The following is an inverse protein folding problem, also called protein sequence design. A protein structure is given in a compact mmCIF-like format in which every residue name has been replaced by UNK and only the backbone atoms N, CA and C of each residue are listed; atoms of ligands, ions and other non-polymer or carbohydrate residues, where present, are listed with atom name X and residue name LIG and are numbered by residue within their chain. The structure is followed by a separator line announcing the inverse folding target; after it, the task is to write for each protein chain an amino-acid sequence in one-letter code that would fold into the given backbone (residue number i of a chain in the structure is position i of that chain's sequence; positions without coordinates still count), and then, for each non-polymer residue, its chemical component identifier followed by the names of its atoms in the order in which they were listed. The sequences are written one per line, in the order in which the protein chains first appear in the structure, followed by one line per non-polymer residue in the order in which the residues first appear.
data_IF_979416824318
#
_entry.id   IF_979416824318
#
_cell.length_a   1.000
_cell.length_b   1.000
_cell.length_c   1.000
_cell.angle_alpha   90.00
_cell.angle_beta   90.00
_cell.angle_gamma   90.00
#
_symmetry.space_group_name_H-M   'P 1'
#
loop_
_entity.id
_entity.type
_entity.pdbx_description
1 polymer ?
#
# COMPACT_ATOMS: atom_id res chain seq x y z
N UNK A 1 9.70 -8.81 15.74
CA UNK A 1 8.44 -8.51 15.40
C UNK A 1 7.46 -7.73 16.04
N UNK A 2 7.58 -7.45 17.13
CA UNK A 2 6.91 -6.39 17.84
C UNK A 2 6.78 -4.58 17.02
N UNK A 3 7.89 -4.48 16.72
CA UNK A 3 8.66 -3.57 16.37
C UNK A 3 8.08 -3.28 14.46
N UNK A 4 8.11 -4.09 13.63
CA UNK A 4 7.63 -4.03 12.58
C UNK A 4 6.09 -3.59 12.67
N UNK A 5 5.00 -4.17 13.69
CA UNK A 5 3.84 -4.03 13.84
C UNK A 5 3.40 -2.49 14.43
N UNK A 6 4.98 -1.96 15.38
CA UNK A 6 4.32 -0.38 15.47
C UNK A 6 4.96 0.43 13.80
N UNK A 7 5.75 0.21 13.15
CA UNK A 7 5.98 0.91 12.12
C UNK A 7 4.73 1.16 11.52
N UNK A 8 4.23 -0.55 11.36
CA UNK A 8 2.59 -0.42 10.42
C UNK A 8 1.64 0.12 11.09
N UNK A 9 1.74 0.27 11.98
CA UNK A 9 0.43 1.27 12.95
C UNK A 9 0.78 2.54 12.79
N UNK A 10 1.61 3.12 13.27
CA UNK A 10 2.27 4.62 13.37
C UNK A 10 2.26 4.91 11.44
N UNK A 11 2.42 4.01 10.46
CA UNK A 11 2.39 4.36 9.14
C UNK A 11 0.51 4.56 8.96
N UNK A 12 0.05 3.31 9.24
CA UNK A 12 -1.35 3.99 9.19
C UNK A 12 -2.19 5.05 9.61
N UNK A 13 -1.80 5.22 10.98
CA UNK A 13 -2.16 6.55 12.07
C UNK A 13 -1.65 7.22 10.22
N UNK A 14 -0.64 8.34 10.28
CA UNK A 14 0.11 9.12 9.48
C UNK A 14 -0.78 9.14 8.46
N UNK A 15 -0.53 7.84 7.87
CA UNK A 15 -1.87 7.94 6.48
C UNK A 15 -2.73 8.63 6.16
N UNK A 16 -3.83 7.93 7.89
CA UNK A 16 -5.14 8.13 7.95
C UNK A 16 -5.43 9.59 8.39
N UNK A 17 -4.30 10.45 9.01
CA UNK A 17 -4.56 11.98 9.52
C UNK A 17 -4.17 12.44 8.00
N UNK A 18 -3.25 12.24 7.16
CA UNK A 18 -2.92 12.98 6.43
C UNK A 18 -4.32 12.71 5.09
N UNK A 19 -4.72 11.21 5.27
CA UNK A 19 -5.81 11.64 3.83
C UNK A 19 -7.32 12.63 4.75
N UNK A 20 -7.11 13.06 6.13
CA UNK A 20 -8.27 13.85 6.79
C UNK A 20 -7.67 15.25 6.07
N UNK A 21 -6.49 15.18 6.06
CA UNK A 21 -5.96 16.93 5.42
C UNK A 21 -5.76 16.81 4.29
N UNK A 22 -5.84 15.73 3.13
CA UNK A 22 -6.00 15.93 1.87
C UNK A 22 -7.50 16.33 1.37
N UNK A 23 -8.48 15.77 2.23
CA UNK A 23 -9.91 15.67 2.35
C UNK A 23 -10.19 17.13 1.66
N UNK A 24 -9.79 17.78 3.53
CA UNK A 24 -10.11 19.60 3.29
C UNK A 24 -9.58 20.10 2.30
N UNK A 25 -8.39 19.72 1.96
CA UNK A 25 -7.49 20.90 1.12
C UNK A 25 -8.52 20.14 -0.73
N UNK A 26 -8.84 19.08 -0.86
CA UNK A 26 -9.30 19.11 -1.87
C UNK A 26 -11.22 20.14 -1.75
N UNK A 27 -11.39 19.49 -0.86
CA UNK A 27 -12.98 20.51 -0.51
C UNK A 27 -12.61 22.14 -0.56
N UNK A 28 -11.68 22.23 0.03
CA UNK A 28 -11.68 24.07 -0.10
C UNK A 28 -11.46 24.60 -1.59
N UNK A 29 -10.23 23.96 -2.22
CA UNK A 29 -10.06 23.86 -3.67
C UNK A 29 -11.66 23.92 -4.49
N UNK A 30 -11.72 23.11 -4.00
CA UNK A 30 -13.93 22.67 -4.99
C UNK A 30 -14.30 23.77 -4.68
N UNK A 31 -14.66 24.47 -3.58
CA UNK A 31 -15.39 25.38 -3.00
C UNK A 31 -14.82 26.85 -3.82
N UNK A 32 -13.46 27.00 -3.39
CA UNK A 32 -12.90 28.52 -4.05
C UNK A 32 -12.93 28.80 -5.29
N UNK A 33 -13.31 26.82 -6.37
CA UNK A 33 -13.33 26.88 -7.82
C UNK A 33 -14.78 27.42 -8.27
N UNK A 34 -15.60 27.07 -7.17
CA UNK A 34 -16.97 27.45 -7.62
C UNK A 34 -17.27 29.01 -7.54
N UNK A 35 -16.65 29.35 -6.61
CA UNK A 35 -17.04 30.58 -6.02
C UNK A 35 -16.09 32.02 -7.89
N UNK A 36 -15.85 31.18 -8.53
CA UNK A 36 -14.77 31.60 -9.40
C UNK A 36 -13.59 32.27 -9.68
N UNK A 37 -12.75 31.38 -8.30
CA UNK A 37 -11.43 32.02 -7.62
C UNK A 37 -10.31 30.73 -8.70
N UNK A 38 -9.28 31.10 -9.53
CA UNK A 38 -8.53 29.95 -9.93
C UNK A 38 -7.62 28.74 -8.73
N UNK A 39 -8.32 28.10 -9.02
CA UNK A 39 -7.65 27.24 -7.84
C UNK A 39 -6.13 26.93 -8.20
N UNK A 40 -5.62 27.13 -6.96
CA UNK A 40 -4.04 26.81 -6.87
C UNK A 40 -3.85 25.64 -7.82
N UNK A 41 -2.85 25.62 -8.72
CA UNK A 41 -2.44 24.35 -9.30
C UNK A 41 -1.49 23.90 -8.43
N UNK A 42 -0.80 24.25 -7.19
CA UNK A 42 -0.03 23.38 -6.49
C UNK A 42 -0.74 22.11 -5.70
N UNK A 43 -1.91 22.70 -5.24
CA UNK A 43 -2.79 22.08 -4.38
C UNK A 43 -2.86 20.76 -4.73
N UNK A 44 -3.34 20.88 -6.27
CA UNK A 44 -3.84 19.67 -7.39
C UNK A 44 -2.79 18.25 -7.16
N UNK A 45 -1.32 18.81 -7.85
CA UNK A 45 0.45 18.29 -7.46
C UNK A 45 -0.05 17.47 -6.18
N UNK A 46 0.16 18.33 -4.84
CA UNK A 46 0.27 17.86 -3.97
C UNK A 46 -1.25 16.68 -3.29
N UNK A 47 -2.25 16.98 -4.03
CA UNK A 47 -3.36 15.49 -3.35
C UNK A 47 -2.91 14.51 -4.36
N UNK A 48 -2.27 14.61 -5.92
CA UNK A 48 -1.88 13.63 -6.31
C UNK A 48 -1.13 12.60 -5.36
N UNK A 49 0.23 13.36 -5.47
CA UNK A 49 1.42 12.47 -4.87
C UNK A 49 0.93 11.98 -3.45
N UNK A 50 0.23 13.02 -2.50
CA UNK A 50 0.04 12.51 -1.47
C UNK A 50 -0.98 11.12 -1.23
N UNK A 51 -2.20 11.40 -2.26
CA UNK A 51 -2.81 10.06 -2.19
C UNK A 51 -1.71 8.81 -2.27
N UNK A 52 -0.83 8.63 -3.10
CA UNK A 52 0.31 7.95 -3.90
C UNK A 52 0.86 7.28 -2.29
N UNK A 53 1.36 8.12 -1.20
CA UNK A 53 1.48 7.83 -0.21
C UNK A 53 0.59 7.69 0.61
N UNK A 54 0.04 7.67 1.09
CA UNK A 54 -1.01 7.21 1.77
C UNK A 54 -1.30 5.84 1.22
N UNK A 55 -1.68 5.88 0.34
CA UNK A 55 -1.72 3.98 -0.53
C UNK A 55 -0.54 2.84 0.16
N UNK A 56 0.65 3.61 -0.15
CA UNK A 56 1.77 2.81 -0.08
C UNK A 56 2.37 2.70 1.93
N UNK A 57 1.76 3.91 2.19
CA UNK A 57 2.08 3.75 3.82
C UNK A 57 0.90 2.77 4.52
N UNK A 58 -0.41 2.86 4.07
CA UNK A 58 -1.52 2.15 4.47
C UNK A 58 -1.64 0.72 3.96
N UNK A 59 -0.77 0.25 2.69
CA UNK A 59 -0.86 -1.42 2.66
C UNK A 59 -0.35 -2.44 3.39
N UNK A 60 0.99 -2.05 4.02
CA UNK A 60 1.16 -3.00 4.98
C UNK A 60 0.59 -3.22 6.06
N UNK A 61 0.37 -2.22 6.61
CA UNK A 61 -0.59 -2.77 7.45
C UNK A 61 -2.45 -3.50 7.36
N UNK A 62 -2.98 -2.73 6.18
CA UNK A 62 -3.98 -3.43 5.07
C UNK A 62 -3.58 -5.12 5.06
N UNK A 63 -2.58 -5.52 4.59
CA UNK A 63 -2.22 -6.64 4.66
C UNK A 63 -2.08 -7.43 5.95
N UNK A 64 -1.90 -6.66 7.00
CA UNK A 64 -1.56 -7.59 8.75
C UNK A 64 -3.07 -7.92 8.82
N UNK A 65 -4.05 -7.14 8.72
CA UNK A 65 -5.85 -7.21 9.26
C UNK A 65 -6.52 -8.20 8.63
N UNK A 66 -5.56 -8.59 7.11
CA UNK A 66 -6.22 -9.53 6.04
C UNK A 66 -7.29 -9.16 5.59
N UNK A 67 -7.21 -7.51 5.48
CA UNK A 67 -8.44 -7.10 4.90
C UNK A 67 -8.56 -6.52 3.31
N UNK A 68 -7.89 -7.64 2.90
CA UNK A 68 -7.64 -7.99 1.50
C UNK A 68 -8.66 -9.17 1.40
N UNK A 69 -9.49 -8.74 0.18
CA UNK A 69 -11.27 -9.46 -0.25
C UNK A 69 -10.25 -11.28 -0.97
N UNK A 70 -10.68 -12.06 0.44
CA UNK A 70 -10.39 -13.18 0.01
C UNK A 70 -11.47 -14.19 -0.55
N UNK A 71 -11.45 -14.94 -1.49
CA UNK A 71 -12.38 -15.63 -2.23
C UNK A 71 -12.29 -17.01 -1.19
N UNK A 72 -12.86 -16.26 -0.05
CA UNK A 72 -13.30 -17.89 0.90
C UNK A 72 -14.13 -18.55 0.57
N UNK A 73 -15.35 -18.33 -0.31
CA UNK A 73 -15.90 -19.10 -0.80
C UNK A 73 -15.14 -20.95 -1.42
N UNK A 74 -14.08 -20.04 -2.28
CA UNK A 74 -13.01 -21.24 -3.02
C UNK A 74 -11.92 -22.02 -1.87
N UNK A 75 -11.88 -21.43 -0.58
CA UNK A 75 -11.13 -22.53 0.25
C UNK A 75 -12.47 -22.95 1.42
N UNK A 76 -13.71 -22.64 1.64
CA UNK A 76 -14.61 -23.36 1.75
C UNK A 76 -14.55 -24.50 0.90
N UNK A 77 -14.67 -24.80 0.04
CA UNK A 77 -15.16 -26.00 -0.92
C UNK A 77 -14.03 -26.94 -0.62
N UNK A 78 -13.01 -26.98 -0.32
CA UNK A 78 -11.75 -27.47 -0.21
C UNK A 78 -11.63 -27.87 1.31
N UNK A 79 -10.82 -29.20 1.37
CA UNK A 79 -11.08 -29.79 2.94
C UNK A 79 -9.64 -29.07 3.58
N UNK A 80 -10.42 -29.12 4.86
CA UNK A 80 -9.06 -28.33 5.89
C UNK A 80 -7.77 -28.30 5.31
N UNK A 81 -7.10 -29.59 5.11
CA UNK A 81 -5.49 -29.79 5.23
C UNK A 81 -5.16 -29.05 3.84
N UNK A 82 -5.84 -29.26 2.56
CA UNK A 82 -5.67 -29.06 1.66
C UNK A 82 -5.61 -27.30 1.39
N UNK A 83 -6.56 -26.73 2.14
CA UNK A 83 -6.91 -25.44 2.18
C UNK A 83 -5.84 -24.46 2.69
N UNK A 84 -4.63 -25.32 4.20
CA UNK A 84 -4.14 -25.00 4.56
C UNK A 84 -2.42 -24.87 3.73
N UNK A 85 -2.55 -25.81 2.81
CA UNK A 85 -1.24 -25.94 1.72
C UNK A 85 -1.47 -24.92 1.03
N UNK A 86 -2.62 -24.30 0.36
CA UNK A 86 -2.91 -23.42 -0.82
C UNK A 86 -2.91 -22.22 -0.23
N UNK A 87 -3.25 -22.16 1.32
CA UNK A 87 -2.77 -20.83 1.50
C UNK A 87 -1.51 -20.00 1.75
N UNK A 88 -0.96 -21.50 2.44
CA UNK A 88 0.77 -20.87 2.21
C UNK A 88 1.53 -20.88 0.91
N UNK A 89 0.91 -21.89 -0.01
CA UNK A 89 1.30 -21.55 -1.56
C UNK A 89 1.29 -20.06 -1.95
N UNK A 90 -0.11 -19.45 -1.81
CA UNK A 90 -0.35 -18.08 -2.27
C UNK A 90 0.29 -17.33 -1.08
N UNK A 91 0.24 -17.32 -0.19
CA UNK A 91 1.19 -16.70 0.68
C UNK A 91 2.37 -16.45 0.38
N UNK A 92 3.24 -17.55 -0.60
CA UNK A 92 4.66 -17.66 -0.75
C UNK A 92 4.81 -16.60 -2.00
N UNK A 93 3.69 -17.04 -2.96
CA UNK A 93 3.73 -16.45 -4.23
C UNK A 93 3.77 -15.02 -3.76
N UNK A 94 2.99 -14.47 -3.24
CA UNK A 94 2.85 -12.80 -3.01
C UNK A 94 4.23 -12.23 -2.32
N UNK A 95 4.79 -13.36 -1.95
CA UNK A 95 6.42 -13.03 -0.87
C UNK A 95 6.80 -12.49 -2.42
N UNK A 96 7.17 -13.65 -3.17
CA UNK A 96 7.62 -13.66 -4.67
C UNK A 96 8.05 -12.48 -5.52
N UNK A 97 6.21 -12.42 -5.60
CA UNK A 97 6.19 -10.81 -6.51
C UNK A 97 6.33 -9.69 -5.41
N UNK A 98 6.17 -9.79 -4.22
CA UNK A 98 6.74 -8.09 -3.42
C UNK A 98 8.20 -8.32 -3.73
N UNK A 99 9.10 -9.39 -3.59
CA UNK A 99 10.71 -9.64 -3.55
C UNK A 99 10.72 -8.88 -5.26
N UNK A 100 10.33 -9.28 -6.41
CA UNK A 100 10.44 -9.01 -7.39
C UNK A 100 9.97 -7.63 -7.92
N UNK A 101 8.86 -7.15 -7.16
CA UNK A 101 8.55 -5.65 -7.32
C UNK A 101 9.50 -4.40 -6.39
N UNK A 102 9.92 -5.12 -5.30
CA UNK A 102 10.79 -4.21 -4.85
C UNK A 102 12.57 -4.34 -5.59
N UNK A 103 12.76 -5.34 -6.25
CA UNK A 103 13.90 -5.11 -7.43
C UNK A 103 13.31 -4.26 -8.20
N UNK A 104 12.23 -4.40 -8.90
CA UNK A 104 12.10 -3.86 -10.33
C UNK A 104 12.01 -2.23 -9.72
N UNK A 105 11.28 -1.88 -8.53
CA UNK A 105 11.54 -0.45 -8.50
C UNK A 105 12.48 0.60 -7.70
N UNK A 106 13.13 -0.62 -6.96
CA UNK A 106 14.67 -0.38 -6.46
C UNK A 106 15.47 0.21 -7.93
N UNK A 107 15.33 -0.76 -8.48
CA UNK A 107 16.52 -0.31 -10.25
C UNK A 107 15.88 0.90 -11.18
N UNK A 108 14.41 0.98 -10.83
CA UNK A 108 14.32 2.11 -11.60
C UNK A 108 14.23 3.43 -10.61
N UNK A 109 14.36 3.68 -9.05
CA UNK A 109 14.54 4.86 -8.72
C UNK A 109 15.99 4.86 -8.61
N UNK A 110 16.96 4.13 -8.68
CA UNK A 110 17.94 4.25 -8.83
C UNK A 110 18.26 5.16 -10.18
N UNK A 111 17.69 4.35 -11.35
CA UNK A 111 18.11 5.11 -12.48
C UNK A 111 16.89 6.04 -12.62
N UNK A 112 16.02 6.75 -12.46
CA UNK A 112 15.40 7.97 -12.15
C UNK A 112 16.24 8.71 -11.49
N UNK A 113 17.38 8.30 -10.21
CA UNK A 113 18.08 9.34 -9.27
C UNK A 113 19.25 9.90 -10.23
N UNK A 114 19.83 8.83 -11.11
CA UNK A 114 21.15 8.78 -11.93
C UNK A 114 20.90 9.34 -13.20
N UNK A 115 19.55 9.75 -13.98
CA UNK A 115 19.24 10.50 -15.03
C UNK A 115 18.61 11.79 -14.80
N UNK A 116 18.41 12.29 -13.51
CA UNK A 116 17.69 13.68 -13.08
C UNK A 116 16.02 13.84 -13.68
N UNK A 117 15.35 12.95 -13.83
CA UNK A 117 13.92 12.74 -14.26
C UNK A 117 13.11 13.89 -13.62
N UNK A 118 12.61 14.84 -14.09
CA UNK A 118 11.66 15.46 -13.00
C UNK A 118 10.86 15.30 -13.67
N UNK A 119 9.09 14.99 -12.98
CA UNK A 119 8.09 14.75 -13.73
C UNK A 119 7.13 16.05 -13.76
N UNK A 120 7.80 16.69 -15.42
CA UNK A 120 7.27 18.02 -15.75
C UNK A 120 5.78 17.87 -15.72
N UNK A 121 5.31 18.65 -14.46
CA UNK A 121 4.14 18.69 -14.07
C UNK A 121 4.26 20.25 -13.58
N UNK A 122 3.28 20.85 -12.84
CA UNK A 122 3.12 22.60 -12.02
C UNK A 122 3.79 22.77 -10.89
N UNK A 123 4.36 20.84 -10.20
CA UNK A 123 5.81 21.54 -9.41
C UNK A 123 6.69 20.56 -10.03
N UNK A 124 7.45 20.97 -10.08
CA UNK A 124 8.71 19.89 -11.05
C UNK A 124 9.15 19.14 -9.72
N UNK A 125 8.87 18.29 -9.30
CA UNK A 125 9.06 17.20 -7.87
C UNK A 125 10.05 16.00 -8.60
N UNK A 126 10.78 15.82 -8.50
CA UNK A 126 12.28 14.57 -8.48
C UNK A 126 11.22 13.65 -8.65
N UNK A 127 11.22 12.48 -9.57
CA UNK A 127 10.36 10.92 -9.59
C UNK A 127 11.04 10.34 -8.40
N UNK A 128 12.37 10.74 -8.12
CA UNK A 128 12.59 9.82 -7.38
C UNK A 128 12.23 9.84 -6.13
N UNK A 129 11.73 11.24 -5.18
CA UNK A 129 11.26 11.33 -4.28
C UNK A 129 9.78 9.95 -3.89
N UNK A 130 9.07 10.04 -5.30
CA UNK A 130 7.69 9.20 -5.26
C UNK A 130 8.54 7.82 -5.35
N UNK A 131 9.13 7.60 -5.89
CA UNK A 131 9.60 6.41 -6.41
C UNK A 131 10.30 5.12 -5.21
N UNK A 132 10.90 6.06 -4.44
CA UNK A 132 11.67 5.38 -3.34
C UNK A 132 10.31 4.99 -2.49
N UNK A 133 9.45 5.55 -2.02
CA UNK A 133 7.99 5.48 -1.38
C UNK A 133 8.05 3.70 -1.78
N UNK A 134 7.88 2.97 -3.13
CA UNK A 134 7.39 2.07 -4.01
C UNK A 134 8.34 1.06 -2.96
N UNK A 135 9.59 0.91 -2.94
CA UNK A 135 10.52 -0.05 -2.91
C UNK A 135 10.57 -0.60 -0.89
N UNK A 136 9.80 0.91 0.32
CA UNK A 136 9.72 0.55 1.09
C UNK A 136 8.73 -0.13 1.45
N UNK A 137 7.52 0.16 0.72
CA UNK A 137 6.08 -0.10 1.27
C UNK A 137 6.04 -2.00 0.62
N UNK A 138 6.63 -2.59 -0.66
CA UNK A 138 6.63 -3.68 -1.05
C UNK A 138 7.53 -4.40 0.12
N UNK A 139 8.64 -3.98 0.54
CA UNK A 139 9.71 -4.62 1.05
C UNK A 139 9.12 -5.00 2.54
N UNK A 140 8.32 -3.76 3.32
CA UNK A 140 7.38 -4.14 4.39
C UNK A 140 6.16 -5.01 4.26
N UNK A 141 5.76 -5.19 3.03
CA UNK A 141 4.96 -6.07 2.41
C UNK A 141 4.85 -7.50 2.89
N UNK A 142 6.23 -7.38 2.18
CA UNK A 142 6.84 -8.55 2.02
C UNK A 142 7.29 -9.18 3.30
N UNK A 143 7.74 -8.83 4.53
CA UNK A 143 7.83 -8.79 5.60
C UNK A 143 6.81 -9.55 6.50
N UNK A 144 5.77 -8.88 6.07
CA UNK A 144 4.33 -9.46 6.76
C UNK A 144 3.94 -10.50 6.00
N UNK A 145 3.74 -10.41 4.85
CA UNK A 145 3.98 -11.90 3.57
C UNK A 145 4.50 -13.10 4.17
N UNK A 146 6.03 -12.90 4.88
CA UNK A 146 6.55 -14.23 5.06
C UNK A 146 6.49 -14.49 6.74
N UNK A 147 5.57 -13.64 7.23
CA UNK A 147 5.11 -14.12 8.51
C UNK A 147 4.05 -15.05 8.28
N UNK A 148 3.20 -14.73 7.50
CA UNK A 148 1.73 -15.61 7.09
C UNK A 148 2.80 -17.12 6.38
N UNK A 149 3.40 -17.38 5.95
CA UNK A 149 4.28 -18.45 5.15
C UNK A 149 4.99 -19.51 6.64
N UNK A 150 5.68 -18.40 7.38
CA UNK A 150 6.40 -19.30 8.23
C UNK A 150 5.09 -19.42 9.58
N UNK A 151 3.88 -18.50 9.77
CA UNK A 151 3.54 -18.53 11.12
C UNK A 151 2.75 -19.95 11.26
N UNK A 152 1.90 -20.08 11.91
CA UNK A 152 1.17 -21.13 12.39
C UNK A 152 -0.35 -20.28 12.07
N UNK A 153 -0.36 -19.13 12.11
CA UNK A 153 -1.71 -18.56 10.99
C UNK A 153 -1.93 -18.49 9.77
N UNK A 154 -2.39 -19.39 8.98
CA UNK A 154 -2.92 -19.47 8.19
C UNK A 154 -3.61 -18.13 7.41
N UNK A 155 -3.16 -17.41 6.15
CA UNK A 155 -3.58 -16.48 5.64
C UNK A 155 -5.96 -16.77 5.10
N UNK A 156 -6.01 -17.96 5.01
CA UNK A 156 -7.67 -18.06 5.01
C UNK A 156 -7.33 -19.04 6.37
N UNK A 157 -8.61 -18.26 7.22
CA UNK A 157 -9.42 -19.30 8.40
C UNK A 157 -10.20 -20.11 7.63
N UNK A 158 -10.34 -20.50 6.55
CA UNK A 158 -11.48 -21.63 6.13
C UNK A 158 -12.35 -21.53 6.68
N UNK A 159 -13.00 -20.33 7.42
CA UNK A 159 -14.75 -20.66 7.73
C UNK A 159 -15.14 -19.68 6.47
N UNK A 160 -16.11 -20.43 5.92
CA UNK A 160 -17.40 -20.21 5.19
C UNK A 160 -17.79 -18.36 5.87
N UNK A 161 -17.64 -17.60 5.46
CA UNK A 161 -18.43 -16.07 6.13
C UNK A 161 -19.35 -16.05 6.76
N UNK A 162 -19.68 -16.24 8.19
CA UNK A 162 -20.74 -16.31 9.49
C UNK A 162 -20.39 -14.98 10.29
N UNK A 163 -19.51 -14.04 10.13
CA UNK A 163 -19.64 -13.34 10.85
C UNK A 163 -19.86 -11.87 10.46
N UNK A 164 -21.37 -11.00 11.11
CA UNK A 164 -21.46 -10.47 10.41
C UNK A 164 -20.72 -8.83 11.04
#
# INVERSE_FOLDING_TARGET
MRIIDKVCNFLAILAGIYLVLIMFGIVIQATLRSFGYSGSSHVFTFSEYGLLYIVMAASPWLVRIRGHVFIEMLTAALPADFARLFSRFVALLCVVICLFLVWYSGANTIRSYNFGDADMRSLDMPKWLLLVSMPICFSLMGVNFLRFVFGKETLHTGEAGVHE
#
